data_IF_518028223894
#
_entry.id   IF_518028223894
#
_cell.length_a   1.000
_cell.length_b   1.000
_cell.length_c   1.000
_cell.angle_alpha   90.00
_cell.angle_beta   90.00
_cell.angle_gamma   90.00
#
_symmetry.space_group_name_H-M   'P 1'
#
loop_
_entity.id
_entity.type
_entity.pdbx_description
1 polymer ?
#
# COMPACT_ATOMS: atom_id res chain seq x y z
N UNK A 1 11.44 -20.68 36.23
CA UNK A 1 12.11 -20.11 37.00
C UNK A 1 11.39 -18.95 37.86
N UNK A 2 11.34 -19.29 39.27
CA UNK A 2 10.60 -17.68 40.04
C UNK A 2 11.53 -16.59 39.97
N UNK A 3 11.22 -15.49 39.49
CA UNK A 3 12.12 -14.05 39.88
C UNK A 3 11.81 -13.74 41.19
N UNK A 4 13.13 -13.38 41.97
CA UNK A 4 12.69 -12.41 42.66
C UNK A 4 12.24 -11.25 42.83
N UNK A 5 11.56 -10.37 43.31
CA UNK A 5 10.94 -9.22 43.05
C UNK A 5 12.35 -8.75 43.76
N UNK A 6 12.73 -7.09 42.73
CA UNK A 6 13.64 -6.39 42.99
C UNK A 6 13.02 -5.58 43.75
N UNK A 7 14.25 -4.97 45.60
CA UNK A 7 13.02 -4.26 46.13
C UNK A 7 14.41 -3.36 46.75
N UNK A 8 13.53 -2.38 47.09
CA UNK A 8 14.93 -0.92 47.13
C UNK A 8 15.77 -1.38 48.26
N UNK A 9 16.70 -1.86 48.67
CA UNK A 9 17.92 -2.01 49.84
C UNK A 9 17.83 -0.79 50.88
N UNK A 10 17.73 -1.18 52.43
CA UNK A 10 17.48 -0.47 53.19
C UNK A 10 16.00 0.16 53.15
N UNK A 11 14.88 -0.22 52.36
CA UNK A 11 13.71 0.84 51.84
C UNK A 11 13.47 1.31 53.29
N UNK A 12 13.09 0.20 54.31
CA UNK A 12 12.85 0.20 56.12
C UNK A 12 13.06 1.70 56.58
N UNK A 13 14.51 2.11 56.75
CA UNK A 13 15.44 2.74 57.53
C UNK A 13 15.21 3.93 56.34
N UNK A 14 14.98 4.10 55.05
CA UNK A 14 14.97 4.69 54.16
C UNK A 14 13.67 5.39 54.33
N UNK A 15 12.78 4.96 54.21
CA UNK A 15 11.36 5.39 54.72
C UNK A 15 11.43 6.15 55.85
N UNK A 16 11.80 5.52 56.86
CA UNK A 16 11.78 6.12 57.82
C UNK A 16 12.59 7.30 58.50
N UNK A 17 13.70 7.33 58.04
CA UNK A 17 14.60 8.66 58.13
C UNK A 17 13.71 9.47 56.88
N UNK A 18 12.82 9.53 55.62
CA UNK A 18 12.53 10.04 54.92
C UNK A 18 11.44 11.02 55.43
N UNK A 19 10.68 9.84 56.49
CA UNK A 19 9.65 10.13 57.21
C UNK A 19 9.96 11.14 58.59
N UNK A 20 10.88 11.07 59.41
CA UNK A 20 11.48 11.98 60.57
C UNK A 20 11.86 13.21 59.27
N UNK A 21 13.02 13.34 58.75
CA UNK A 21 13.07 14.82 57.59
C UNK A 21 12.13 15.26 57.12
N UNK A 22 10.64 14.30 56.64
CA UNK A 22 9.52 15.31 56.27
C UNK A 22 9.12 15.97 57.17
N UNK A 23 9.11 15.10 58.42
CA UNK A 23 7.92 15.77 59.24
C UNK A 23 8.02 17.32 59.99
N UNK A 24 9.42 17.88 59.36
CA UNK A 24 9.39 19.34 59.79
C UNK A 24 8.82 20.34 59.02
N UNK A 25 7.97 19.73 57.75
CA UNK A 25 7.41 20.32 56.49
C UNK A 25 5.79 20.23 57.37
N UNK A 26 5.30 19.57 58.11
CA UNK A 26 4.01 19.25 57.90
C UNK A 26 3.68 20.34 58.73
N UNK A 27 2.89 21.25 58.36
CA UNK A 27 1.96 22.44 58.79
C UNK A 27 3.06 23.60 58.11
N UNK A 28 3.78 23.63 57.55
CA UNK A 28 4.67 24.67 57.43
C UNK A 28 4.70 25.69 56.48
N UNK A 29 4.72 26.73 57.35
CA UNK A 29 4.20 28.03 56.44
C UNK A 29 5.36 28.68 56.16
N UNK A 30 4.86 29.54 54.66
CA UNK A 30 5.85 30.00 53.91
C UNK A 30 6.06 31.51 54.55
N UNK A 31 7.22 31.82 55.03
CA UNK A 31 7.39 33.03 55.85
C UNK A 31 7.18 34.36 54.23
N UNK A 32 8.02 34.10 53.54
CA UNK A 32 8.65 34.82 52.16
C UNK A 32 8.75 33.89 50.92
N UNK A 33 8.48 34.12 49.37
CA UNK A 33 8.66 33.90 48.36
C UNK A 33 10.43 33.30 47.94
N UNK A 34 11.06 33.79 48.74
CA UNK A 34 12.70 33.66 48.80
C UNK A 34 13.20 31.65 49.59
N UNK A 35 12.16 32.07 50.97
CA UNK A 35 12.28 30.85 51.48
C UNK A 35 11.29 29.62 51.15
N UNK A 36 10.22 29.96 50.61
CA UNK A 36 9.29 28.99 50.03
C UNK A 36 9.90 28.17 48.75
N UNK A 37 10.68 29.35 47.65
CA UNK A 37 11.43 28.90 46.93
C UNK A 37 12.55 27.80 47.25
N UNK A 38 13.32 28.27 48.23
CA UNK A 38 14.31 27.45 48.62
C UNK A 38 13.75 26.21 49.23
N UNK A 39 13.05 25.74 50.11
CA UNK A 39 12.20 24.54 50.75
C UNK A 39 11.89 23.49 49.62
N UNK A 40 10.60 24.34 48.46
CA UNK A 40 10.16 23.33 47.55
C UNK A 40 11.96 22.77 46.70
N UNK A 41 12.73 23.57 46.15
CA UNK A 41 14.29 23.26 45.62
C UNK A 41 14.09 22.22 46.49
N UNK A 42 14.51 22.05 47.74
CA UNK A 42 15.32 20.86 48.74
C UNK A 42 14.43 19.39 48.67
N UNK A 43 12.86 19.83 48.61
CA UNK A 43 12.17 18.76 48.42
C UNK A 43 12.15 18.26 47.21
N UNK A 44 12.52 19.07 46.03
CA UNK A 44 12.71 18.24 44.52
C UNK A 44 13.83 17.56 44.74
N UNK A 45 15.17 18.15 45.02
CA UNK A 45 16.13 17.34 45.57
C UNK A 45 16.21 16.15 46.27
N UNK A 46 15.36 16.22 47.14
CA UNK A 46 15.04 14.73 47.67
C UNK A 46 14.31 13.44 46.82
N UNK A 47 13.50 14.51 46.18
CA UNK A 47 12.15 13.57 45.64
C UNK A 47 13.33 13.18 44.17
N UNK A 48 14.19 13.54 43.49
CA UNK A 48 15.24 13.08 42.16
C UNK A 48 15.91 12.00 42.39
N UNK A 49 16.82 12.51 43.85
CA UNK A 49 17.75 11.48 44.87
C UNK A 49 16.88 10.11 44.76
N UNK A 50 15.76 9.83 45.54
CA UNK A 50 15.16 8.75 45.45
C UNK A 50 15.12 8.24 43.68
N UNK A 51 14.59 8.85 42.79
CA UNK A 51 14.28 8.37 41.68
C UNK A 51 15.72 7.88 40.76
N UNK A 52 16.88 8.55 41.03
CA UNK A 52 18.34 7.97 40.94
C UNK A 52 18.23 7.06 41.39
N UNK A 53 18.32 6.50 42.51
CA UNK A 53 18.34 5.73 43.30
C UNK A 53 17.80 4.09 42.52
N UNK A 54 16.56 4.60 42.35
CA UNK A 54 15.89 3.84 40.96
C UNK A 54 16.30 3.08 39.89
N UNK A 55 16.75 4.19 39.15
CA UNK A 55 16.96 4.20 38.08
C UNK A 55 18.37 3.11 38.28
N UNK A 56 19.37 3.25 39.29
CA UNK A 56 20.67 2.45 39.34
C UNK A 56 20.47 0.77 39.63
N UNK A 57 19.14 0.57 40.81
CA UNK A 57 18.68 -0.47 40.70
C UNK A 57 18.53 -0.92 39.26
N UNK A 58 17.25 -0.19 38.63
CA UNK A 58 17.07 -0.96 37.61
C UNK A 58 18.08 -1.25 36.53
N UNK A 59 19.01 0.00 36.45
CA UNK A 59 20.07 -0.37 35.22
C UNK A 59 20.91 -1.65 35.18
N UNK A 60 21.19 -2.02 35.90
CA UNK A 60 22.11 -3.67 35.85
C UNK A 60 20.86 -4.42 35.07
N UNK A 61 19.93 -4.15 35.71
CA UNK A 61 18.84 -5.62 34.76
C UNK A 61 18.51 -5.10 32.84
N UNK A 62 18.54 -3.59 33.14
CA UNK A 62 18.13 -3.39 31.69
C UNK A 62 19.34 -3.64 30.87
N UNK A 63 20.71 -3.26 31.49
CA UNK A 63 21.78 -3.53 30.70
C UNK A 63 22.49 -5.22 30.71
N UNK A 64 21.41 -5.93 31.30
CA UNK A 64 21.35 -7.40 31.11
C UNK A 64 20.83 -8.10 30.30
N UNK A 65 19.80 -7.61 30.17
CA UNK A 65 18.56 -8.04 29.26
C UNK A 65 18.73 -7.52 28.05
N UNK A 66 19.66 -6.58 27.58
CA UNK A 66 19.88 -5.52 26.34
C UNK A 66 20.77 -6.65 25.29
N UNK A 67 22.10 -7.37 25.87
CA UNK A 67 22.35 -8.40 24.54
C UNK A 67 21.65 -9.42 24.29
N UNK A 68 20.31 -9.88 25.39
CA UNK A 68 19.53 -10.59 24.69
C UNK A 68 18.80 -10.40 23.43
N UNK A 69 18.26 -9.30 24.10
CA UNK A 69 17.17 -8.06 22.99
C UNK A 69 17.70 -7.29 21.50
N UNK A 70 19.07 -7.39 21.89
CA UNK A 70 20.33 -7.21 20.66
C UNK A 70 20.10 -8.36 19.66
N UNK A 71 20.71 -9.64 20.17
CA UNK A 71 20.38 -10.82 19.65
C UNK A 71 18.95 -11.08 19.10
N UNK A 72 18.12 -11.26 19.39
CA UNK A 72 16.81 -11.26 19.18
C UNK A 72 16.52 -10.20 17.66
N UNK A 73 16.84 -9.05 17.99
CA UNK A 73 16.74 -7.86 16.95
C UNK A 73 17.49 -8.63 15.42
N UNK A 74 18.75 -9.13 15.94
CA UNK A 74 19.73 -9.67 14.69
C UNK A 74 19.05 -10.68 14.19
N UNK A 75 18.42 -11.77 14.61
CA UNK A 75 17.93 -12.77 14.45
C UNK A 75 16.37 -12.43 13.17
N UNK A 76 15.51 -11.38 13.98
CA UNK A 76 14.67 -11.11 13.12
C UNK A 76 15.07 -10.07 11.80
N UNK A 77 16.14 -9.36 11.88
CA UNK A 77 16.14 -8.67 10.68
C UNK A 77 16.87 -9.67 9.84
N UNK A 78 18.12 -10.88 10.00
CA UNK A 78 18.21 -12.17 8.86
C UNK A 78 16.90 -12.35 8.59
N UNK A 79 15.52 -12.70 9.22
CA UNK A 79 14.42 -13.68 8.95
C UNK A 79 13.87 -12.25 7.89
N UNK A 80 13.60 -11.42 8.21
CA UNK A 80 13.14 -10.18 7.50
C UNK A 80 14.01 -9.71 6.20
N UNK A 81 15.52 -10.05 6.30
CA UNK A 81 15.99 -9.90 4.85
C UNK A 81 15.76 -11.45 4.04
N UNK A 82 15.37 -12.62 4.57
CA UNK A 82 14.77 -13.53 3.84
C UNK A 82 13.27 -13.32 3.05
N UNK A 83 12.35 -12.64 3.71
CA UNK A 83 11.11 -12.57 3.67
C UNK A 83 10.91 -11.29 2.03
N UNK A 84 11.57 -10.15 2.90
CA UNK A 84 11.49 -8.89 1.83
C UNK A 84 11.31 -9.22 0.30
N UNK A 85 12.78 -9.83 -0.09
CA UNK A 85 12.89 -10.57 -1.60
C UNK A 85 11.72 -11.24 -2.09
N UNK A 86 11.50 -12.25 -1.26
CA UNK A 86 9.94 -13.28 -1.63
C UNK A 86 9.23 -12.75 -1.45
N UNK A 87 8.61 -11.48 -1.09
CA UNK A 87 7.24 -10.70 -0.72
C UNK A 87 7.54 -10.03 -2.04
N UNK A 88 8.44 -9.46 -2.59
CA UNK A 88 8.52 -8.28 -3.73
C UNK A 88 8.20 -9.18 -4.91
N UNK A 89 8.81 -10.42 -5.02
CA UNK A 89 8.81 -11.04 -5.93
C UNK A 89 7.83 -11.87 -6.33
N UNK A 90 6.99 -12.06 -4.88
CA UNK A 90 5.09 -12.66 -5.26
C UNK A 90 4.63 -11.53 -5.51
N UNK A 91 4.40 -10.22 -5.20
CA UNK A 91 4.08 -9.21 -5.56
C UNK A 91 3.86 -8.56 -6.79
N UNK A 92 5.02 -9.27 -7.45
CA UNK A 92 5.46 -8.86 -8.71
C UNK A 92 5.06 -9.93 -10.19
N UNK A 93 4.81 -11.33 -9.31
CA UNK A 93 3.83 -12.15 -9.91
C UNK A 93 2.86 -11.98 -10.36
N UNK A 94 1.77 -12.02 -8.82
CA UNK A 94 -0.06 -11.50 -8.60
C UNK A 94 -0.14 -10.09 -9.74
N UNK A 95 0.91 -8.99 -9.47
CA UNK A 95 0.34 -7.91 -10.60
C UNK A 95 0.84 -8.35 -12.11
N UNK A 96 1.81 -9.03 -12.29
CA UNK A 96 2.04 -9.01 -13.77
C UNK A 96 1.21 -10.40 -14.57
N UNK A 97 0.41 -10.74 -13.49
CA UNK A 97 -1.12 -11.88 -13.62
C UNK A 97 -2.13 -10.98 -13.62
N UNK A 98 -1.80 -10.17 -13.18
CA UNK A 98 -3.23 -8.92 -13.08
C UNK A 98 -3.51 -8.54 -15.05
N UNK A 99 -1.94 -7.77 -14.96
CA UNK A 99 -2.21 -6.84 -16.33
C UNK A 99 -2.59 -8.40 -16.93
N UNK A 100 -1.82 -9.42 -17.39
CA UNK A 100 -2.06 -10.33 -18.29
C UNK A 100 -3.81 -10.67 -18.53
N UNK A 101 -4.50 -10.83 -17.07
CA UNK A 101 -5.81 -10.87 -17.47
C UNK A 101 -6.38 -10.09 -17.79
N UNK A 102 -6.05 -8.54 -17.55
CA UNK A 102 -6.42 -7.15 -18.23
C UNK A 102 -6.85 -7.12 -19.44
N UNK A 103 -5.25 -7.39 -19.85
CA UNK A 103 -5.06 -7.78 -21.63
C UNK A 103 -5.78 -8.75 -22.22
N UNK A 104 -5.89 -9.66 -21.60
CA UNK A 104 -6.91 -10.89 -21.99
C UNK A 104 -8.44 -10.62 -21.66
N UNK A 105 -8.72 -9.48 -20.67
CA UNK A 105 -10.33 -9.03 -20.83
C UNK A 105 -10.47 -7.96 -21.83
N UNK A 106 -9.48 -7.26 -22.24
CA UNK A 106 -9.56 -6.06 -23.00
C UNK A 106 -9.41 -6.68 -24.51
N UNK A 107 -8.79 -7.58 -24.77
CA UNK A 107 -8.73 -8.52 -26.19
C UNK A 107 -10.04 -9.19 -26.17
N UNK A 108 -10.78 -9.65 -25.29
CA UNK A 108 -12.34 -10.18 -25.42
C UNK A 108 -13.45 -8.84 -25.57
N UNK A 109 -13.04 -7.92 -25.21
CA UNK A 109 -13.66 -6.71 -24.92
C UNK A 109 -13.81 -6.01 -26.81
N UNK A 110 -12.63 -6.03 -26.96
CA UNK A 110 -12.58 -5.73 -28.68
C UNK A 110 -13.02 -6.81 -29.57
N UNK A 111 -12.45 -7.64 -29.11
CA UNK A 111 -13.34 -8.71 -30.53
C UNK A 111 -15.29 -8.48 -30.33
N UNK A 112 -15.53 -8.26 -28.89
CA UNK A 112 -16.87 -8.69 -29.01
C UNK A 112 -17.72 -7.13 -29.11
N UNK A 113 -16.92 -6.05 -28.61
CA UNK A 113 -17.83 -4.87 -29.12
C UNK A 113 -18.31 -4.73 -30.23
N UNK A 114 -17.12 -4.69 -30.77
CA UNK A 114 -17.50 -4.43 -32.24
C UNK A 114 -18.66 -5.20 -32.82
N UNK A 115 -19.19 -6.54 -32.56
CA UNK A 115 -20.19 -7.19 -33.21
C UNK A 115 -21.56 -6.45 -32.77
N UNK A 116 -21.68 -5.61 -31.46
CA UNK A 116 -22.27 -4.47 -30.68
C UNK A 116 -22.51 -3.13 -31.16
N UNK A 117 -21.26 -2.42 -32.14
CA UNK A 117 -20.96 -1.26 -32.42
C UNK A 117 -20.36 -0.54 -31.32
N UNK A 118 -19.88 -0.96 -30.32
CA UNK A 118 -19.66 0.04 -29.09
C UNK A 118 -17.91 0.06 -29.10
N UNK A 119 -17.17 1.07 -28.84
CA UNK A 119 -16.50 1.73 -28.23
C UNK A 119 -15.53 0.79 -27.58
N UNK A 120 -14.50 -0.28 -27.91
CA UNK A 120 -14.15 -0.97 -26.82
C UNK A 120 -13.36 -0.19 -25.65
N UNK A 121 -13.26 1.03 -25.47
CA UNK A 121 -12.57 1.92 -24.52
C UNK A 121 -13.73 2.15 -23.52
N UNK A 122 -14.62 2.40 -24.38
CA UNK A 122 -15.79 3.25 -23.62
C UNK A 122 -16.37 1.96 -22.65
N UNK A 123 -16.34 0.79 -22.72
CA UNK A 123 -16.80 -0.29 -21.88
C UNK A 123 -15.53 -0.24 -20.31
N UNK A 124 -16.49 -0.59 -19.41
CA UNK A 124 -15.87 0.02 -17.93
C UNK A 124 -15.42 -1.87 -17.45
N UNK A 125 -13.83 -1.99 -17.36
CA UNK A 125 -13.61 -3.11 -16.81
C UNK A 125 -14.47 -3.33 -15.39
N UNK A 126 -14.38 -4.37 -15.15
CA UNK A 126 -15.33 -4.51 -13.99
C UNK A 126 -13.93 -5.64 -13.11
N UNK A 127 -14.03 -5.52 -11.98
CA UNK A 127 -13.22 -5.68 -11.07
C UNK A 127 -13.25 -7.46 -10.90
N UNK A 128 -14.38 -7.84 -11.02
CA UNK A 128 -14.78 -9.42 -11.27
C UNK A 128 -14.11 -10.19 -11.74
N UNK A 129 -14.02 -9.11 -13.33
CA UNK A 129 -13.42 -9.76 -14.87
C UNK A 129 -11.89 -10.25 -14.70
N UNK A 130 -11.05 -9.28 -13.56
CA UNK A 130 -9.47 -9.38 -13.07
C UNK A 130 -9.18 -10.39 -12.40
N UNK A 131 -10.41 -11.27 -11.72
CA UNK A 131 -10.30 -12.36 -10.54
C UNK A 131 -9.92 -13.70 -11.36
N UNK A 132 -8.73 -14.62 -10.30
CA UNK A 132 -8.44 -15.99 -10.73
C UNK A 132 -10.09 -16.61 -11.13
N UNK A 133 -10.99 -16.42 -10.60
CA UNK A 133 -12.46 -17.67 -10.42
C UNK A 133 -13.22 -17.45 -11.40
N UNK A 134 -13.10 -16.22 -12.48
CA UNK A 134 -14.12 -16.19 -13.34
C UNK A 134 -13.61 -17.24 -14.63
N UNK A 135 -14.14 -18.00 -15.02
CA UNK A 135 -14.28 -18.72 -16.11
C UNK A 135 -14.44 -18.11 -17.24
N UNK A 136 -14.03 -18.38 -18.67
CA UNK A 136 -14.03 -18.27 -19.93
C UNK A 136 -15.21 -17.95 -20.25
N UNK A 137 -16.32 -18.65 -20.34
CA UNK A 137 -17.66 -18.64 -20.60
C UNK A 137 -18.37 -17.69 -20.29
N UNK A 138 -18.25 -17.59 -18.29
CA UNK A 138 -18.69 -16.78 -17.63
C UNK A 138 -18.41 -15.36 -18.32
N UNK A 139 -17.09 -14.81 -18.09
CA UNK A 139 -16.56 -13.45 -18.54
C UNK A 139 -16.78 -13.23 -19.92
N UNK A 140 -17.19 -14.16 -21.32
CA UNK A 140 -17.55 -13.93 -22.13
C UNK A 140 -19.07 -13.54 -22.36
N UNK A 141 -20.20 -14.06 -21.37
CA UNK A 141 -21.36 -13.75 -21.19
C UNK A 141 -21.50 -12.12 -20.39
N UNK A 142 -20.70 -12.61 -19.68
CA UNK A 142 -20.82 -10.64 -18.80
C UNK A 142 -20.37 -9.49 -19.36
N UNK A 143 -19.31 -9.82 -20.30
CA UNK A 143 -18.70 -8.76 -21.36
C UNK A 143 -20.42 -8.95 -22.44
N UNK A 144 -20.82 -9.68 -22.69
CA UNK A 144 -22.08 -9.56 -23.79
C UNK A 144 -22.99 -8.66 -23.18
N UNK A 145 -23.52 -9.21 -21.96
CA UNK A 145 -24.85 -8.77 -21.09
C UNK A 145 -24.39 -7.06 -20.85
N UNK A 146 -22.67 -6.47 -20.59
CA UNK A 146 -22.75 -5.25 -20.79
C UNK A 146 -23.15 -4.27 -21.63
N UNK A 147 -22.45 -5.20 -23.03
CA UNK A 147 -22.45 -4.74 -24.33
C UNK A 147 -23.85 -4.38 -24.76
N UNK A 148 -24.62 -5.02 -24.32
CA UNK A 148 -26.19 -4.85 -24.92
C UNK A 148 -27.03 -4.15 -24.13
N UNK A 149 -26.51 -3.89 -22.82
CA UNK A 149 -26.84 -2.81 -21.99
C UNK A 149 -26.46 -1.53 -22.26
N UNK A 150 -25.46 -1.44 -22.98
CA UNK A 150 -24.56 0.42 -23.47
C UNK A 150 -25.62 0.48 -25.19
N UNK A 151 -25.99 -1.14 -25.73
CA UNK A 151 -26.50 -0.68 -26.76
C UNK A 151 -27.97 0.06 -26.32
N UNK A 152 -28.64 -0.86 -25.87
CA UNK A 152 -29.62 -0.53 -25.02
C UNK A 152 -30.32 1.02 -24.16
N UNK A 153 -28.99 1.69 -23.88
CA UNK A 153 -29.04 2.94 -23.43
C UNK A 153 -28.52 4.09 -24.18
N UNK A 154 -27.90 3.75 -25.58
CA UNK A 154 -27.08 4.39 -26.73
C UNK A 154 -26.00 5.20 -25.89
N UNK A 155 -24.71 4.30 -25.47
CA UNK A 155 -23.37 4.70 -24.48
C UNK A 155 -23.07 4.41 -25.64
N UNK A 156 -21.44 4.82 -26.07
CA UNK A 156 -20.33 4.09 -26.72
C UNK A 156 -20.83 4.24 -28.27
N UNK A 157 -20.90 5.73 -29.20
CA UNK A 157 -21.03 5.79 -30.33
C UNK A 157 -19.35 5.27 -30.82
N UNK A 158 -19.43 5.34 -32.62
CA UNK A 158 -18.23 4.69 -33.79
C UNK A 158 -17.56 6.19 -33.51
N UNK A 159 -16.11 5.70 -33.27
CA UNK A 159 -15.32 7.07 -33.60
C UNK A 159 -15.61 7.84 -35.14
N UNK A 160 -15.05 9.16 -34.99
CA UNK A 160 -16.15 10.29 -35.95
C UNK A 160 -15.08 9.88 -37.14
N UNK A 161 -15.87 9.57 -38.23
CA UNK A 161 -15.01 9.37 -39.44
C UNK A 161 -15.73 7.91 -39.61
N UNK A 162 -16.08 7.10 -39.48
CA UNK A 162 -16.19 5.91 -39.47
C UNK A 162 -18.18 5.85 -39.45
N UNK A 163 -18.35 5.72 -40.62
CA UNK A 163 -20.15 4.84 -40.85
C UNK A 163 -20.47 3.61 -41.27
N UNK A 164 -21.21 3.41 -41.34
CA UNK A 164 -22.18 1.88 -41.50
C UNK A 164 -23.27 2.38 -42.79
N UNK A 165 -22.50 1.72 -44.16
CA UNK A 165 -22.96 1.77 -45.18
C UNK A 165 -23.54 0.28 -46.02
N UNK A 166 -24.71 -0.67 -45.78
CA UNK A 166 -24.82 -1.79 -46.21
C UNK A 166 -24.70 -2.92 -45.70
N UNK A 167 -23.98 -2.91 -43.69
CA UNK A 167 -23.67 -3.95 -43.29
C UNK A 167 -21.72 -3.68 -43.32
N UNK A 168 -21.66 -3.38 -44.27
CA UNK A 168 -19.95 -2.55 -44.20
C UNK A 168 -19.80 -1.21 -43.47
N UNK A 169 -18.57 -1.74 -42.90
CA UNK A 169 -17.77 -0.20 -42.31
C UNK A 169 -16.86 0.60 -43.45
N UNK A 170 -17.47 1.87 -43.15
CA UNK A 170 -17.14 3.21 -44.52
C UNK A 170 -16.62 3.97 -43.83
N UNK A 171 -15.65 4.45 -44.50
CA UNK A 171 -14.96 5.83 -44.15
C UNK A 171 -16.04 6.93 -45.10
N UNK A 172 -15.77 7.66 -44.03
CA UNK A 172 -16.52 9.60 -44.47
C UNK A 172 -16.46 9.66 -46.40
N UNK A 173 -15.18 9.04 -46.52
CA UNK A 173 -14.93 8.97 -47.98
C UNK A 173 -15.35 7.87 -49.06
N UNK A 174 -16.04 6.89 -47.78
CA UNK A 174 -16.96 5.83 -49.23
C UNK A 174 -16.25 4.40 -49.14
N UNK A 175 -14.71 4.63 -48.81
CA UNK A 175 -13.53 3.37 -48.52
C UNK A 175 -14.17 2.36 -47.42
N UNK A 176 -13.86 0.93 -48.02
CA UNK A 176 -14.44 -0.30 -46.90
C UNK A 176 -13.33 -0.25 -45.93
N UNK A 177 -13.60 -0.05 -44.78
CA UNK A 177 -12.76 0.00 -43.48
C UNK A 177 -13.05 -1.64 -42.81
N UNK A 178 -11.71 -2.16 -42.57
CA UNK A 178 -11.33 -3.49 -42.18
C UNK A 178 -10.56 -3.06 -40.90
N UNK A 179 -10.79 -3.55 -39.42
CA UNK A 179 -10.21 -3.47 -38.55
C UNK A 179 -9.68 -4.62 -38.29
N UNK A 180 -8.36 -4.72 -37.92
CA UNK A 180 -7.59 -5.91 -37.26
C UNK A 180 -6.93 -5.69 -35.79
N UNK A 181 -7.29 -6.37 -35.23
CA UNK A 181 -6.17 -6.81 -33.67
C UNK A 181 -5.05 -7.62 -33.74
N UNK A 182 -3.81 -6.83 -33.68
CA UNK A 182 -2.49 -7.09 -33.84
C UNK A 182 -1.49 -7.22 -32.58
N UNK A 183 -1.34 -7.92 -32.25
CA UNK A 183 -0.30 -8.13 -31.41
C UNK A 183 1.34 -8.39 -31.22
N UNK A 184 1.83 -7.87 -31.22
CA UNK A 184 3.30 -8.06 -31.60
C UNK A 184 4.96 -7.92 -30.35
N UNK A 185 5.17 -8.34 -30.30
CA UNK A 185 6.48 -8.31 -29.76
C UNK A 185 7.58 -7.63 -30.60
N UNK A 186 8.53 -6.61 -29.98
CA UNK A 186 9.12 -5.52 -30.90
C UNK A 186 10.18 -4.88 -29.48
N UNK A 187 11.18 -4.55 -30.48
CA UNK A 187 12.24 -3.81 -29.33
C UNK A 187 11.27 -1.93 -29.67
N UNK A 188 11.92 -1.14 -28.42
CA UNK A 188 11.11 0.11 -28.88
C UNK A 188 11.91 0.97 -30.09
N UNK A 189 13.13 0.85 -31.38
CA UNK A 189 13.28 0.99 -31.97
C UNK A 189 12.71 0.01 -33.02
N UNK A 190 12.32 -0.42 -33.45
CA UNK A 190 11.21 -1.65 -34.13
C UNK A 190 9.92 -0.89 -34.24
N UNK A 191 9.55 -0.23 -32.69
CA UNK A 191 8.02 -0.20 -33.05
C UNK A 191 8.21 1.41 -33.61
N UNK A 192 9.01 2.28 -33.17
CA UNK A 192 8.88 3.44 -34.26
C UNK A 192 9.05 3.56 -35.35
N UNK A 193 9.76 2.25 -35.91
CA UNK A 193 9.92 2.45 -37.36
C UNK A 193 8.56 1.49 -38.45
N UNK A 194 8.03 0.84 -36.92
CA UNK A 194 6.61 0.06 -37.65
C UNK A 194 5.62 1.32 -37.44
N UNK A 195 5.61 2.25 -36.73
CA UNK A 195 4.63 3.53 -36.67
C UNK A 195 4.52 4.81 -37.06
N UNK A 196 5.78 4.76 -38.11
CA UNK A 196 6.24 5.75 -39.25
C UNK A 196 5.85 5.94 -40.74
N UNK A 197 5.78 4.00 -40.49
CA UNK A 197 4.84 3.85 -41.96
C UNK A 197 2.81 3.97 -41.49
N UNK A 198 2.32 3.94 -40.41
CA UNK A 198 1.20 3.97 -40.25
C UNK A 198 0.92 5.54 -40.41
N UNK A 199 -0.41 6.35 -40.80
CA UNK A 199 -1.27 6.92 -40.37
C UNK A 199 -1.90 7.33 -39.29
N UNK A 200 -0.83 7.81 -38.28
CA UNK A 200 -0.45 8.12 -37.01
C UNK A 200 -1.85 8.77 -36.39
N UNK A 201 -2.60 9.78 -37.78
CA UNK A 201 -4.08 10.45 -37.38
C UNK A 201 -5.22 8.94 -37.17
N UNK A 202 -5.37 7.82 -37.64
CA UNK A 202 -6.20 7.07 -37.88
C UNK A 202 -5.88 6.01 -36.54
N UNK A 203 -4.96 6.07 -36.27
CA UNK A 203 -4.11 4.32 -34.89
C UNK A 203 -4.26 5.37 -33.89
N UNK A 204 -5.44 5.21 -32.62
CA UNK A 204 -5.10 5.19 -31.02
C UNK A 204 -4.50 4.17 -30.72
N UNK A 205 -2.78 4.70 -30.74
CA UNK A 205 -1.78 4.43 -30.34
C UNK A 205 -1.71 4.18 -28.64
N UNK A 206 -2.21 3.55 -28.03
CA UNK A 206 -1.89 3.75 -26.38
C UNK A 206 -0.47 2.87 -25.91
N UNK A 207 0.47 3.34 -25.53
CA UNK A 207 1.66 2.76 -25.29
C UNK A 207 1.26 1.98 -24.07
N UNK A 208 0.99 0.68 -24.22
CA UNK A 208 1.34 -0.55 -23.24
C UNK A 208 2.61 -0.72 -22.94
N UNK A 209 3.17 -0.23 -21.63
CA UNK A 209 4.43 -0.09 -21.07
C UNK A 209 4.82 -1.74 -20.31
N UNK A 210 5.48 -2.70 -21.19
CA UNK A 210 5.73 -3.40 -20.83
C UNK A 210 6.86 -3.33 -19.84
#
# INVERSE_FOLDING_TARGET
>A
MTLKPVIFDGYAETKENLGYQLKQFEGYQVENVKNGKHTVAKLRKLRTEVNERKKEYKRPYTDAIKPMEDQAKELMAMIDDAINPIAEQLKNIENSQRDEREKRVKSLIADMAFSHHIDPLEVDIKPKWLTKSIGDLELKREIADELKLMVKFSKGTLPDGINRVNGALVSDDGEMVQKHLLTIYVTNEQLKTLLSDLNVAEVPYEKLEV
#
